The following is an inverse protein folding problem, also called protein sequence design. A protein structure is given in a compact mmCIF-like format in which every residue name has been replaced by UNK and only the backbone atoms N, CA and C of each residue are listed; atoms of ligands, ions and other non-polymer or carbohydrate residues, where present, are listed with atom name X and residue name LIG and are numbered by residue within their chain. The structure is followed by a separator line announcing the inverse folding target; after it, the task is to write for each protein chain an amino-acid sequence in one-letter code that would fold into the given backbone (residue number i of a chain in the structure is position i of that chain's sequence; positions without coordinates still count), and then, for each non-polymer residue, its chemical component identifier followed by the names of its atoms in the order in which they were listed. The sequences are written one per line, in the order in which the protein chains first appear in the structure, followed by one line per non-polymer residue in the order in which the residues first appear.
data_IF_820448242328
#
_entry.id   IF_820448242328
#
_cell.length_a   1.000
_cell.length_b   1.000
_cell.length_c   1.000
_cell.angle_alpha   90.00
_cell.angle_beta   90.00
_cell.angle_gamma   90.00
#
_symmetry.space_group_name_H-M   'P 1'
#
loop_
_entity.id
_entity.type
_entity.pdbx_description
1 polymer ?
#
# COMPACT_ATOMS: atom_id res chain seq x y z
N UNK A 1 -5.34 -4.24 28.65
CA UNK A 1 -4.40 -4.98 29.44
C UNK A 1 -2.87 -5.25 29.81
N UNK A 2 -2.42 -4.66 28.11
CA UNK A 2 -1.21 -4.86 27.64
C UNK A 2 -0.79 -5.93 27.00
N UNK A 3 -1.64 -6.89 26.55
CA UNK A 3 -1.53 -7.57 25.93
C UNK A 3 -2.00 -7.50 24.17
N UNK A 4 -1.75 -7.87 23.04
CA UNK A 4 -1.43 -7.64 21.68
C UNK A 4 -3.03 -8.33 20.82
N UNK A 5 -3.61 -6.94 20.96
CA UNK A 5 -4.97 -7.35 19.87
C UNK A 5 -4.84 -8.35 18.96
N UNK A 6 -3.61 -8.62 18.40
CA UNK A 6 -2.99 -8.63 17.52
C UNK A 6 -2.42 -9.32 17.20
N UNK A 7 -2.08 -10.80 16.35
CA UNK A 7 -0.58 -11.60 16.89
C UNK A 7 0.25 -10.85 15.88
N UNK A 8 0.08 -10.40 14.88
CA UNK A 8 1.25 -10.08 13.60
C UNK A 8 1.31 -8.43 13.46
N UNK A 9 2.46 -8.18 13.10
CA UNK A 9 3.47 -6.93 12.94
C UNK A 9 2.46 -6.22 11.74
N UNK A 10 2.42 -6.99 10.83
CA UNK A 10 1.73 -6.86 9.30
C UNK A 10 0.71 -6.07 9.91
N UNK A 11 -0.10 -6.65 10.91
CA UNK A 11 -1.60 -6.17 11.07
C UNK A 11 -1.68 -4.41 11.63
N UNK A 12 -0.50 -4.50 12.74
CA UNK A 12 -0.47 -3.42 13.35
C UNK A 12 0.26 -1.92 12.64
N UNK A 13 0.63 -2.51 11.63
CA UNK A 13 1.61 -1.32 10.78
C UNK A 13 0.12 -0.62 9.56
N UNK A 14 -0.54 -1.42 9.51
CA UNK A 14 -1.67 -1.22 8.89
C UNK A 14 -2.36 -0.57 10.07
N UNK A 15 -2.87 -0.88 10.74
CA UNK A 15 -3.89 -0.38 11.70
C UNK A 15 -3.04 1.39 12.13
N UNK A 16 -1.93 1.69 12.65
CA UNK A 16 -1.72 2.60 12.43
C UNK A 16 -1.07 3.54 11.18
N UNK A 17 -1.14 2.68 10.25
CA UNK A 17 -1.00 3.31 8.86
C UNK A 17 -2.78 4.22 8.17
N UNK A 18 -3.60 3.34 8.85
CA UNK A 18 -4.85 3.80 8.27
C UNK A 18 -5.12 5.62 8.71
N UNK A 19 -4.52 5.51 10.31
CA UNK A 19 -4.97 7.06 11.17
C UNK A 19 -3.51 8.06 10.14
N UNK A 20 -2.10 7.49 10.22
CA UNK A 20 -1.35 8.32 9.82
C UNK A 20 -1.49 8.96 8.54
N UNK A 21 -1.86 8.00 7.75
CA UNK A 21 -2.00 8.18 5.99
C UNK A 21 -2.69 9.60 5.62
N UNK A 22 -4.37 10.09 6.56
CA UNK A 22 -5.15 10.53 6.92
C UNK A 22 -4.40 12.18 7.23
N UNK A 23 -3.69 11.74 8.44
CA UNK A 23 -3.20 13.00 8.77
C UNK A 23 -1.97 13.38 8.12
N UNK A 24 -1.29 13.14 6.83
CA UNK A 24 -0.29 13.11 5.96
C UNK A 24 0.85 12.75 6.60
N UNK A 25 1.10 11.89 7.20
CA UNK A 25 2.35 10.99 7.44
C UNK A 25 2.14 9.66 7.25
N UNK A 26 3.09 8.79 7.60
CA UNK A 26 3.02 6.62 7.36
C UNK A 26 3.74 6.10 8.54
N UNK A 27 2.99 5.03 8.85
CA UNK A 27 3.81 3.93 9.55
C UNK A 27 5.47 3.83 9.05
N UNK A 28 6.00 4.14 8.05
CA UNK A 28 7.57 4.32 8.10
C UNK A 28 8.32 5.32 9.00
N UNK A 29 7.22 6.83 8.74
CA UNK A 29 7.97 7.75 9.23
C UNK A 29 8.30 7.97 10.70
N UNK A 30 7.21 7.19 11.43
CA UNK A 30 7.54 6.92 12.96
C UNK A 30 8.40 5.59 13.19
N UNK A 31 8.66 4.99 12.45
CA UNK A 31 9.47 3.84 12.58
C UNK A 31 11.47 4.02 12.20
N UNK A 32 11.43 4.70 11.51
CA UNK A 32 12.36 5.40 10.64
C UNK A 32 12.94 6.38 11.67
N UNK A 33 11.80 7.25 12.18
CA UNK A 33 12.28 8.41 13.12
C UNK A 33 13.05 7.34 14.49
N UNK A 34 11.87 6.47 15.21
CA UNK A 34 13.07 5.35 16.22
C UNK A 34 13.82 5.14 16.18
N UNK A 35 14.02 4.79 14.89
CA UNK A 35 15.45 4.07 14.14
C UNK A 35 16.56 5.20 14.50
N UNK A 36 16.06 6.56 13.84
CA UNK A 36 17.50 7.52 13.52
C UNK A 36 17.40 8.21 15.45
N UNK A 37 16.65 8.32 16.24
CA UNK A 37 16.77 8.17 17.47
C UNK A 37 17.74 7.47 18.31
N UNK A 38 17.41 6.26 18.16
CA UNK A 38 18.29 5.00 18.49
C UNK A 38 19.61 5.54 18.02
N UNK A 39 20.09 5.96 16.93
CA UNK A 39 21.62 6.21 16.63
C UNK A 39 21.69 7.39 17.19
N UNK A 40 20.94 8.55 17.67
CA UNK A 40 21.29 9.69 18.23
C UNK A 40 21.83 9.26 19.88
N UNK A 41 21.08 8.13 20.64
CA UNK A 41 21.63 7.59 21.67
C UNK A 41 23.07 6.73 21.41
N UNK A 42 23.32 6.07 20.79
CA UNK A 42 24.24 5.61 20.16
C UNK A 42 25.40 6.28 20.17
N UNK A 43 25.46 7.26 19.78
CA UNK A 43 26.49 8.84 19.71
C UNK A 43 27.07 9.38 20.90
N UNK A 44 26.01 9.30 21.61
CA UNK A 44 25.82 9.72 22.75
C UNK A 44 27.03 8.78 24.11
N UNK A 45 27.09 7.42 23.60
CA UNK A 45 28.08 6.65 24.04
C UNK A 45 29.40 6.85 24.19
N UNK A 46 29.87 6.66 25.21
CA UNK A 46 31.68 6.70 25.29
C UNK A 46 32.14 5.51 24.59
N UNK A 47 31.58 4.80 24.87
CA UNK A 47 32.19 3.25 24.36
C UNK A 47 32.07 3.12 22.72
N UNK A 48 30.99 3.89 21.68
CA UNK A 48 30.84 3.52 20.54
C UNK A 48 31.36 5.12 19.62
N UNK A 49 32.53 4.76 18.58
CA UNK A 49 32.31 5.46 18.05
C UNK A 49 31.45 6.07 16.90
N UNK A 50 30.89 7.31 16.62
CA UNK A 50 29.57 7.56 16.14
C UNK A 50 30.41 7.53 14.67
N UNK A 51 31.49 7.55 13.89
CA UNK A 51 31.92 7.44 12.53
C UNK A 51 31.94 5.70 12.45
N UNK A 52 31.43 4.96 13.00
CA UNK A 52 31.58 3.53 12.76
C UNK A 52 30.20 3.14 12.98
N UNK A 53 29.04 3.61 12.59
CA UNK A 53 27.24 2.71 13.02
C UNK A 53 27.35 2.02 11.27
N UNK A 54 26.98 0.82 11.99
CA UNK A 54 26.92 -0.05 10.75
C UNK A 54 24.56 -0.33 11.18
N UNK A 55 24.21 -0.45 10.25
CA UNK A 55 22.81 -0.91 9.79
C UNK A 55 22.77 -1.79 8.89
N UNK A 56 21.41 -2.95 10.19
CA UNK A 56 20.93 -4.50 9.39
C UNK A 56 19.68 -5.09 10.38
N UNK A 57 19.30 -5.55 9.34
CA UNK A 57 17.63 -6.13 9.58
C UNK A 57 17.49 -6.81 8.36
N UNK A 58 16.23 -8.02 8.50
CA UNK A 58 16.24 -8.65 7.81
C UNK A 58 14.30 -8.32 7.67
N UNK A 59 13.98 -8.45 6.54
CA UNK A 59 12.20 -8.45 6.60
C UNK A 59 11.61 -6.61 6.40
N UNK A 60 11.05 -6.70 7.53
CA UNK A 60 10.31 -5.51 8.02
C UNK A 60 11.87 -4.53 8.32
N UNK A 61 12.78 -5.52 9.17
CA UNK A 61 13.79 -4.62 9.89
C UNK A 61 14.68 -4.35 8.24
N UNK A 62 14.63 -5.05 7.49
CA UNK A 62 15.25 -4.45 5.97
C UNK A 62 14.90 -3.58 5.30
N UNK A 63 13.57 -3.11 5.34
CA UNK A 63 12.97 -2.37 5.53
C UNK A 63 13.26 -0.86 5.99
N UNK A 64 13.06 -1.18 7.63
CA UNK A 64 13.78 -0.13 8.20
C UNK A 64 15.21 0.32 8.05
N UNK A 65 16.40 -0.73 7.58
CA UNK A 65 17.79 -0.52 7.43
C UNK A 65 17.74 0.36 5.97
N UNK A 66 16.60 -0.09 5.08
CA UNK A 66 16.40 0.89 3.63
C UNK A 66 16.46 2.44 4.12
N UNK A 67 15.35 2.35 4.45
CA UNK A 67 14.82 3.86 5.24
C UNK A 67 16.09 4.26 5.87
N UNK A 68 16.59 4.30 7.17
CA UNK A 68 17.91 4.74 7.78
C UNK A 68 18.96 5.00 7.24
N UNK A 69 19.57 4.13 6.29
CA UNK A 69 20.79 4.00 5.75
C UNK A 69 20.75 5.13 4.59
N UNK A 70 19.30 5.50 4.02
CA UNK A 70 19.28 6.28 2.93
C UNK A 70 18.82 7.88 3.44
N UNK A 71 18.52 8.24 4.57
CA UNK A 71 17.83 9.24 5.47
C UNK A 71 18.69 9.72 6.29
N UNK A 72 19.59 8.75 6.73
CA UNK A 72 20.64 9.06 8.30
C UNK A 72 22.12 9.20 7.67
N UNK A 73 23.14 10.13 7.78
CA UNK A 73 24.29 9.79 6.99
C UNK A 73 25.17 9.31 8.14
N UNK A 74 24.90 9.81 9.29
CA UNK A 74 25.85 8.66 10.10
C UNK A 74 25.85 7.23 10.39
N UNK A 75 25.32 6.50 9.32
CA UNK A 75 25.48 4.96 8.53
C UNK A 75 26.13 5.14 7.97
N UNK A 76 27.35 4.46 8.53
CA UNK A 76 28.56 4.51 7.37
C UNK A 76 28.47 3.49 6.38
N UNK A 77 27.75 1.87 7.29
CA UNK A 77 27.99 0.63 6.68
C UNK A 77 26.73 0.01 6.59
N UNK A 78 25.97 -0.51 5.62
CA UNK A 78 24.43 -0.95 5.84
C UNK A 78 24.37 -2.94 4.95
N UNK A 79 23.58 -3.26 5.58
CA UNK A 79 23.07 -4.19 4.72
C UNK A 79 21.72 -5.02 5.05
N UNK A 80 20.58 -4.17 4.27
CA UNK A 80 19.51 -4.98 3.89
C UNK A 80 19.41 -5.98 3.94
N UNK A 81 18.46 -6.83 4.75
CA UNK A 81 18.18 -8.38 4.33
C UNK A 81 17.08 -8.95 4.10
N UNK A 82 16.47 -9.85 2.48
CA UNK A 82 15.26 -10.14 2.35
C UNK A 82 14.42 -9.07 2.50
N UNK A 83 14.83 -7.44 1.92
CA UNK A 83 13.39 -7.14 1.19
C UNK A 83 14.03 -6.09 -0.09
N UNK A 84 15.24 -5.63 -0.31
CA UNK A 84 15.64 -5.01 -1.79
C UNK A 84 14.92 -5.90 -2.69
N UNK A 85 13.98 -5.25 -3.80
CA UNK A 85 13.70 -5.92 -5.01
C UNK A 85 12.79 -4.64 -5.72
N UNK A 86 12.74 -5.16 -6.76
CA UNK A 86 12.53 -3.63 -7.66
C UNK A 86 11.17 -3.67 -7.63
N UNK A 87 10.38 -2.23 -7.99
CA UNK A 87 8.93 -2.38 -7.02
C UNK A 87 7.96 -2.98 -8.65
N UNK A 88 8.45 -2.95 -9.61
CA UNK A 88 7.71 -3.82 -10.57
C UNK A 88 7.71 -5.43 -10.49
N UNK A 89 8.29 -5.94 -9.98
CA UNK A 89 8.80 -7.15 -9.65
C UNK A 89 7.69 -7.54 -8.29
N UNK A 90 7.49 -6.83 -7.61
CA UNK A 90 7.01 -6.60 -6.15
C UNK A 90 5.76 -6.75 -6.23
N UNK A 91 5.36 -5.83 -7.29
CA UNK A 91 3.59 -5.35 -7.69
C UNK A 91 3.29 -7.07 -8.65
N UNK A 92 3.98 -7.09 -9.07
CA UNK A 92 3.70 -8.20 -10.28
C UNK A 92 3.65 -9.68 -9.56
N UNK A 93 4.35 -9.53 -8.48
CA UNK A 93 4.25 -11.06 -7.81
C UNK A 93 3.35 -11.18 -6.50
N UNK A 94 3.76 -10.46 -5.05
CA UNK A 94 3.10 -10.35 -4.38
C UNK A 94 2.24 -9.13 -3.97
N UNK A 95 2.12 -7.88 -5.32
CA UNK A 95 1.47 -6.74 -4.44
C UNK A 95 1.76 -6.05 -3.46
N UNK A 96 1.64 -4.70 -3.56
CA UNK A 96 2.08 -3.76 -2.24
C UNK A 96 2.11 -5.23 -1.10
N UNK A 97 2.59 -4.17 0.19
CA UNK A 97 2.75 -4.57 1.33
C UNK A 97 2.10 -3.89 2.37
N UNK A 98 2.73 -3.96 3.05
CA UNK A 98 2.10 -3.70 4.43
C UNK A 98 2.28 -1.73 5.13
N UNK A 99 1.64 -1.05 5.53
CA UNK A 99 1.73 0.49 5.60
C UNK A 99 3.32 0.58 5.60
N UNK A 100 4.15 0.49 6.33
CA UNK A 100 5.76 0.34 6.19
C UNK A 100 6.12 0.17 5.43
N UNK A 101 5.60 -0.33 4.28
CA UNK A 101 6.63 -0.48 3.05
C UNK A 101 5.84 0.62 2.06
N UNK A 102 5.23 0.83 1.68
CA UNK A 102 4.16 2.16 0.93
C UNK A 102 4.46 3.24 1.19
N UNK A 103 5.06 3.77 0.41
CA UNK A 103 5.33 5.77 0.68
C UNK A 103 4.39 6.26 -0.50
N UNK A 104 3.45 6.92 0.11
CA UNK A 104 2.85 8.09 -0.70
C UNK A 104 3.26 8.36 -2.32
N UNK A 105 2.41 7.88 -3.46
CA UNK A 105 2.89 8.44 -4.60
C UNK A 105 4.36 8.01 -5.16
N UNK A 106 5.09 6.90 -4.32
CA UNK A 106 6.70 6.33 -4.52
C UNK A 106 6.66 6.01 -6.10
N UNK A 107 5.93 5.29 -6.37
CA UNK A 107 5.79 4.96 -8.19
C UNK A 107 5.43 6.27 -9.18
N UNK A 108 4.43 7.14 -8.76
CA UNK A 108 4.25 8.18 -9.51
C UNK A 108 5.37 9.12 -9.45
N UNK A 109 6.19 9.14 -8.79
CA UNK A 109 7.11 10.27 -8.46
C UNK A 109 8.68 9.15 -9.06
N UNK A 110 8.43 8.11 -10.24
CA UNK A 110 9.55 7.21 -10.31
C UNK A 110 10.65 6.80 -9.69
N UNK A 111 10.09 6.85 -8.18
CA UNK A 111 11.01 6.59 -7.17
C UNK A 111 11.29 4.40 -7.00
N UNK A 112 11.76 3.98 -7.38
CA UNK A 112 12.15 2.38 -6.89
C UNK A 112 12.71 1.78 -5.44
N UNK A 113 12.61 0.95 -5.32
CA UNK A 113 13.63 0.45 -3.80
C UNK A 113 15.13 0.75 -4.11
N UNK A 114 15.62 0.41 -5.65
CA UNK A 114 17.06 0.80 -5.58
C UNK A 114 17.44 2.29 -5.39
N UNK A 115 16.35 3.03 -5.46
CA UNK A 115 16.87 4.41 -4.88
C UNK A 115 16.96 4.60 -3.57
N UNK A 116 16.62 3.45 -2.89
CA UNK A 116 17.77 3.69 -1.38
C UNK A 116 19.17 3.65 -1.22
N UNK A 117 19.18 2.49 -2.07
CA UNK A 117 20.54 2.22 -2.16
C UNK A 117 21.75 3.36 -3.18
N UNK A 118 20.99 3.82 -3.62
CA UNK A 118 21.74 5.09 -4.96
C UNK A 118 21.82 6.45 -3.66
N UNK A 119 20.68 6.99 -2.93
CA UNK A 119 21.16 8.14 -2.32
C UNK A 119 21.83 7.92 -1.57
N UNK A 120 22.82 7.06 -1.01
CA UNK A 120 23.84 7.09 -0.11
C UNK A 120 25.22 6.42 -0.76
N UNK A 121 24.89 6.53 -2.29
CA UNK A 121 26.44 6.36 -2.94
C UNK A 121 27.36 7.57 -2.33
N UNK A 122 28.45 6.75 -2.12
CA UNK A 122 29.05 5.97 -2.60
C UNK A 122 29.50 4.65 -1.19
N UNK A 123 28.34 5.17 -0.11
CA UNK A 123 28.53 4.34 1.36
C UNK A 123 28.85 2.86 0.95
N UNK A 124 29.20 2.35 1.94
CA UNK A 124 29.02 0.29 2.00
C UNK A 124 27.91 0.14 2.18
N UNK A 125 27.29 -0.61 0.69
CA UNK A 125 26.04 -1.47 1.38
C UNK A 125 26.07 -2.67 0.61
N UNK A 126 25.37 -4.09 1.47
CA UNK A 126 25.62 -5.22 1.13
C UNK A 126 24.27 -5.60 1.35
N UNK A 127 23.33 -5.92 -0.50
CA UNK A 127 22.11 -6.84 -0.51
C UNK A 127 22.18 -7.93 -0.36
N UNK A 128 21.30 -8.09 1.11
CA UNK A 128 21.20 -9.67 1.29
C UNK A 128 19.93 -10.12 1.27
N UNK A 129 20.11 -11.56 0.43
CA UNK A 129 18.60 -12.17 0.10
C UNK A 129 18.96 -13.60 -0.05
N UNK A 130 17.63 -14.41 0.10
CA UNK A 130 17.86 -15.75 -0.33
C UNK A 130 16.73 -16.03 -1.44
N UNK A 131 17.58 -17.20 -2.15
CA UNK A 131 16.79 -17.61 -3.26
C UNK A 131 15.39 -18.14 -3.42
N UNK A 132 14.66 -18.64 -2.37
CA UNK A 132 13.56 -19.08 -2.81
C UNK A 132 12.74 -18.20 -1.42
N UNK A 133 12.97 -16.78 -1.43
CA UNK A 133 12.05 -15.20 -0.79
C UNK A 133 11.23 -15.40 -1.75
N UNK A 134 10.06 -14.81 -1.12
CA UNK A 134 8.95 -13.99 -1.82
C UNK A 134 8.94 -12.95 -2.36
N UNK A 135 10.17 -12.17 -1.55
CA UNK A 135 10.94 -11.10 -1.97
C UNK A 135 11.36 -11.14 -3.51
N UNK A 136 10.83 -11.27 -4.58
CA UNK A 136 11.21 -12.10 -5.75
C UNK A 136 12.97 -11.63 -6.40
N UNK A 137 13.20 -12.29 -6.68
CA UNK A 137 14.59 -12.67 -6.56
C UNK A 137 15.86 -11.95 -7.81
N UNK A 138 15.07 -11.85 -8.97
CA UNK A 138 15.08 -11.44 -10.01
C UNK A 138 15.15 -9.91 -9.97
N UNK A 139 14.19 -9.20 -9.13
CA UNK A 139 14.36 -7.35 -8.93
C UNK A 139 15.51 -7.39 -7.73
N UNK A 140 15.68 -8.47 -7.12
CA UNK A 140 16.73 -8.06 -6.25
C UNK A 140 18.45 -7.90 -6.92
N UNK A 141 18.39 -9.29 -8.17
CA UNK A 141 19.43 -8.99 -8.85
C UNK A 141 19.75 -7.74 -9.36
N UNK A 142 18.47 -6.99 -10.12
CA UNK A 142 18.06 -6.05 -11.10
C UNK A 142 18.81 -4.82 -10.53
N UNK A 143 18.50 -4.52 -8.87
CA UNK A 143 18.67 -3.76 -7.85
C UNK A 143 20.59 -3.85 -7.64
N UNK A 144 20.39 -4.80 -7.68
CA UNK A 144 22.39 -4.73 -7.35
C UNK A 144 22.80 -4.11 -8.69
N UNK A 145 22.49 -5.11 -9.92
CA UNK A 145 23.57 -4.33 -10.85
C UNK A 145 23.45 -3.07 -11.65
N UNK A 146 22.04 -2.74 -11.56
CA UNK A 146 21.40 -0.91 -11.14
C UNK A 146 22.78 -0.32 -10.18
N UNK A 147 22.52 -0.45 -9.06
CA UNK A 147 23.68 0.45 -7.88
C UNK A 147 25.02 0.10 -8.11
N UNK A 148 25.32 -1.59 -9.02
CA UNK A 148 26.82 -1.14 -9.25
C UNK A 148 27.52 -0.56 -10.29
N UNK A 149 26.25 -0.36 -11.47
CA UNK A 149 26.90 0.61 -12.12
C UNK A 149 26.72 1.95 -11.64
N UNK A 150 25.67 1.99 -10.79
CA UNK A 150 25.92 3.48 -10.71
C UNK A 150 27.47 3.73 -9.34
N UNK A 151 27.57 2.61 -8.63
CA UNK A 151 28.99 3.14 -7.90
C UNK A 151 29.58 3.52 -8.20
N UNK A 152 29.95 2.43 -9.54
CA UNK A 152 31.19 2.26 -10.37
C UNK A 152 31.49 3.65 -11.37
N UNK A 153 30.61 4.65 -11.42
CA UNK A 153 30.77 5.72 -11.47
C UNK A 153 31.42 7.10 -10.75
N UNK A 154 31.27 6.36 -9.11
CA UNK A 154 31.76 7.46 -8.28
C UNK A 154 33.20 6.57 -8.31
N UNK A 155 33.56 5.47 -8.21
CA UNK A 155 34.66 4.77 -9.12
C UNK A 155 35.09 4.39 -7.36
N UNK A 156 33.92 3.68 -6.90
CA UNK A 156 33.58 2.50 -5.77
C UNK A 156 33.09 1.91 -5.87
N UNK A 157 33.35 0.60 -7.11
CA UNK A 157 31.62 -0.36 -7.27
C UNK A 157 31.91 -1.06 -5.81
N UNK A 158 33.20 -1.35 -5.46
CA UNK A 158 33.13 -2.57 -4.38
C UNK A 158 32.74 -2.09 -3.34
N UNK A 159 31.88 -0.94 -2.99
CA UNK A 159 31.14 -0.54 -1.49
C UNK A 159 29.95 -0.52 -1.91
N UNK A 160 29.06 -1.38 -2.83
CA UNK A 160 28.44 -2.24 -3.14
C UNK A 160 27.98 -3.37 -3.62
N UNK A 161 27.84 -4.60 -2.81
CA UNK A 161 27.69 -5.84 -3.01
C UNK A 161 26.21 -6.78 -2.65
N UNK A 162 26.14 -8.21 -3.14
CA UNK A 162 25.41 -8.95 -2.96
C UNK A 162 25.56 -10.31 -2.59
N UNK A 163 24.92 -10.67 -1.46
CA UNK A 163 24.88 -12.17 -0.72
C UNK A 163 23.53 -12.65 -1.19
N UNK A 164 23.73 -13.69 -1.93
CA UNK A 164 22.33 -14.71 -2.14
C UNK A 164 22.57 -16.08 -1.46
N UNK A 165 22.12 -16.49 -0.76
CA UNK A 165 21.72 -17.44 0.01
C UNK A 165 20.79 -18.60 -0.13
N UNK A 166 21.32 -20.04 -0.37
CA UNK A 166 19.76 -20.83 -0.66
C UNK A 166 18.90 -20.94 0.24
N UNK A 167 17.69 -21.38 0.43
CA UNK A 167 16.58 -20.86 1.27
C UNK A 167 15.47 -19.78 1.17
N UNK A 168 14.56 -20.19 2.06
CA UNK A 168 13.01 -19.39 2.28
C UNK A 168 13.91 -17.87 2.63
N UNK A 169 12.70 -17.07 3.15
CA UNK A 169 12.88 -16.06 3.43
C UNK A 169 13.30 -15.77 5.13
N UNK A 170 14.46 -14.90 5.06
CA UNK A 170 15.20 -14.66 6.35
C UNK A 170 16.73 -14.61 6.21
N UNK A 171 17.62 -15.03 7.41
CA UNK A 171 19.02 -14.47 7.69
C UNK A 171 19.72 -15.80 7.70
N UNK A 172 19.74 -16.61 6.34
CA UNK A 172 20.82 -17.95 6.92
C UNK A 172 22.12 -17.57 7.56
N UNK A 173 22.90 -18.64 7.66
CA UNK A 173 24.13 -18.54 7.79
C UNK A 173 25.22 -17.87 7.04
N UNK A 174 25.26 -18.41 6.11
CA UNK A 174 25.98 -17.57 4.95
C UNK A 174 25.45 -16.52 5.28
N UNK A 175 24.32 -15.67 4.87
CA UNK A 175 24.12 -13.99 5.02
C UNK A 175 24.69 -13.44 6.51
N UNK A 176 24.58 -14.07 7.47
CA UNK A 176 24.94 -13.42 8.69
C UNK A 176 26.67 -13.40 8.72
N UNK A 177 27.48 -14.48 8.26
CA UNK A 177 28.43 -14.51 7.80
C UNK A 177 28.97 -13.53 7.08
N UNK A 178 28.50 -13.28 5.85
CA UNK A 178 28.47 -12.14 4.89
C UNK A 178 27.89 -10.75 5.22
N UNK A 179 27.42 -10.57 5.95
CA UNK A 179 26.49 -8.99 6.70
C UNK A 179 27.94 -9.16 8.10
N UNK A 180 28.49 -10.08 8.28
CA UNK A 180 29.40 -9.53 9.71
C UNK A 180 30.91 -8.91 8.93
N UNK A 181 31.02 -10.26 8.25
CA UNK A 181 32.32 -9.79 7.39
C UNK A 181 32.36 -8.61 6.61
N UNK A 182 31.32 -7.84 6.02
CA UNK A 182 30.67 -6.66 5.34
C UNK A 182 30.75 -5.65 6.68
N UNK A 183 30.42 -5.66 7.78
CA UNK A 183 30.47 -4.98 8.40
C UNK A 183 31.86 -4.86 8.96
N UNK A 184 32.42 -5.65 9.26
CA UNK A 184 34.40 -6.09 9.97
C UNK A 184 35.04 -5.02 8.57
N UNK A 185 34.86 -5.17 7.32
CA UNK A 185 35.79 -4.61 6.43
C UNK A 185 35.60 -3.14 6.17
N UNK A 186 33.96 -2.51 6.37
CA UNK A 186 33.83 -0.91 6.24
C UNK A 186 34.35 -0.49 7.37
N UNK A 187 33.65 -1.05 8.86
CA UNK A 187 34.24 -0.32 10.23
C UNK A 187 34.99 -0.53 10.79
N UNK A 188 35.98 -1.71 10.47
CA UNK A 188 36.75 -2.14 11.03
C UNK A 188 38.56 -2.07 10.26
N UNK A 189 37.83 -2.02 9.08
CA UNK A 189 39.31 -2.31 8.29
C UNK A 189 40.00 -3.55 8.02
N UNK A 190 39.17 -4.41 8.53
CA UNK A 190 39.53 -5.35 8.55
C UNK A 190 38.51 -7.00 7.75
N UNK A 191 39.54 -7.42 6.44
CA UNK A 191 38.53 -7.94 5.14
C UNK A 191 38.80 -9.47 5.61
N UNK A 192 38.58 -10.00 6.39
CA UNK A 192 38.86 -11.65 6.80
C UNK A 192 37.14 -12.18 6.47
N UNK A 193 37.30 -13.62 6.40
CA UNK A 193 36.07 -14.54 6.89
C UNK A 193 35.53 -14.83 8.09
N UNK A 194 34.46 -14.38 8.42
CA UNK A 194 33.93 -15.04 9.57
C UNK A 194 32.99 -16.35 9.57
N UNK A 195 33.31 -16.84 10.68
CA UNK A 195 32.66 -17.74 11.04
C UNK A 195 31.38 -17.43 11.96
N UNK A 196 30.12 -17.45 11.39
CA UNK A 196 28.94 -17.31 12.46
C UNK A 196 29.00 -18.74 13.64
N UNK A 197 29.70 -17.50 14.92
CA UNK A 197 29.61 -18.86 16.02
C UNK A 197 28.25 -19.30 17.34
N UNK A 198 27.20 -19.05 16.03
CA UNK A 198 25.98 -19.51 16.59
C UNK A 198 25.48 -18.07 17.37
N UNK A 199 24.33 -18.26 17.56
CA UNK A 199 23.51 -17.12 18.77
C UNK A 199 22.90 -17.54 19.87
N UNK A 200 23.22 -17.08 21.23
CA UNK A 200 22.78 -17.33 22.32
C UNK A 200 21.13 -16.26 21.71
N UNK A 201 20.55 -17.14 22.26
CA UNK A 201 18.91 -16.80 22.66
C UNK A 201 18.68 -16.09 24.19
N UNK A 202 17.92 -14.87 24.28
CA UNK A 202 17.88 -14.02 25.50
C UNK A 202 16.75 -14.80 25.67
N UNK A 203 16.26 -14.53 27.15
CA UNK A 203 14.59 -14.20 27.83
C UNK A 203 14.05 -13.12 27.59
N UNK A 204 12.86 -13.40 27.37
CA UNK A 204 12.33 -11.93 27.66
C UNK A 204 12.31 -11.23 28.47
N UNK A 205 12.66 -11.28 29.80
CA UNK A 205 13.21 -10.73 30.99
C UNK A 205 14.63 -10.31 30.80
N UNK A 206 15.32 -11.21 29.92
CA UNK A 206 16.86 -10.53 29.86
C UNK A 206 16.62 -9.03 28.77
N UNK A 207 15.49 -9.24 28.31
CA UNK A 207 15.29 -8.34 26.72
C UNK A 207 14.66 -6.86 27.43
N UNK A 208 13.81 -7.18 28.50
CA UNK A 208 13.06 -6.12 28.79
C UNK A 208 13.34 -4.95 29.16
N UNK A 209 13.66 -4.06 28.37
CA UNK A 209 13.98 -2.20 28.85
C UNK A 209 13.05 -1.26 29.48
N UNK A 210 11.67 -1.93 29.82
CA UNK A 210 10.89 -0.87 30.61
C UNK A 210 10.26 -1.88 31.39
N UNK A 211 10.19 -0.84 32.55
CA UNK A 211 9.25 -1.54 34.00
C UNK A 211 8.65 -2.53 33.98
N UNK A 212 7.54 -2.74 32.72
CA UNK A 212 6.61 -3.24 32.53
C UNK A 212 6.19 -4.19 31.42
N UNK A 213 7.83 -3.94 30.95
CA UNK A 213 7.82 -4.32 29.21
C UNK A 213 7.16 -3.98 28.39
N UNK A 214 6.36 -2.90 28.45
CA UNK A 214 5.63 -1.86 27.68
C UNK A 214 5.67 -0.65 27.58
N UNK A 215 5.83 0.25 26.85
CA UNK A 215 6.54 1.79 26.43
C UNK A 215 5.25 2.08 27.27
N UNK A 216 4.33 2.00 26.50
CA UNK A 216 2.80 2.34 26.71
C UNK A 216 2.29 2.25 28.53
N UNK A 217 3.36 1.64 28.88
CA UNK A 217 2.98 1.78 30.29
C UNK A 217 3.74 2.80 31.37
N UNK A 218 4.30 3.42 30.74
CA UNK A 218 5.12 4.34 31.67
C UNK A 218 4.39 5.91 31.50
N UNK A 219 4.09 6.22 32.47
CA UNK A 219 3.63 7.67 32.58
C UNK A 219 3.78 8.85 31.77
N UNK A 220 2.83 9.28 30.73
CA UNK A 220 3.37 10.52 29.81
C UNK A 220 3.49 10.11 28.57
N UNK A 221 3.70 8.46 28.28
CA UNK A 221 4.33 8.19 26.97
C UNK A 221 2.79 8.40 26.08
N UNK A 222 2.69 8.25 25.03
CA UNK A 222 1.79 8.10 23.93
C UNK A 222 1.88 7.22 22.56
N UNK A 223 1.00 6.51 22.30
CA UNK A 223 0.73 5.90 21.39
C UNK A 223 0.47 6.43 20.03
N UNK A 224 1.07 5.72 18.37
CA UNK A 224 0.98 6.80 17.27
C UNK A 224 -0.74 6.89 17.31
N UNK A 225 -1.72 6.20 17.63
CA UNK A 225 -2.89 6.71 17.84
C UNK A 225 -3.09 8.35 18.21
N UNK A 226 -2.35 8.52 19.47
CA UNK A 226 -2.04 9.37 19.67
C UNK A 226 -1.85 10.79 19.64
N UNK A 227 -0.51 10.57 18.95
CA UNK A 227 -0.01 11.47 17.73
C UNK A 227 -1.03 11.96 16.95
N UNK A 228 -1.48 10.73 16.05
CA UNK A 228 -2.34 11.04 14.87
C UNK A 228 -3.30 11.77 15.84
N UNK A 229 -4.12 11.34 16.62
CA UNK A 229 -5.19 12.09 16.92
C UNK A 229 -4.51 13.81 17.35
N UNK A 230 -3.44 14.15 17.55
CA UNK A 230 -2.96 15.49 18.12
C UNK A 230 -2.58 16.44 16.33
N UNK A 231 -2.31 15.73 15.62
CA UNK A 231 -1.64 16.10 14.29
C UNK A 231 -3.31 16.21 13.69
N UNK A 232 -4.37 15.84 13.36
CA UNK A 232 -5.64 15.72 13.19
C UNK A 232 -6.14 16.63 13.52
N UNK A 233 -6.15 17.52 15.27
CA UNK A 233 -6.51 18.64 15.62
C UNK A 233 -5.91 19.99 14.69
N UNK A 234 -4.41 19.57 14.23
CA UNK A 234 -4.23 20.62 13.63
C UNK A 234 -4.70 21.25 12.46
N UNK A 235 -5.23 20.17 11.54
CA UNK A 235 -6.06 20.80 11.03
C UNK A 235 -7.83 20.60 11.21
N UNK A 236 -8.09 20.68 12.05
CA UNK A 236 -9.65 21.46 12.56
C UNK A 236 -9.97 22.63 12.08
N UNK A 237 -9.03 23.82 12.02
CA UNK A 237 -9.66 24.97 11.21
C UNK A 237 -9.62 24.52 9.93
N UNK A 238 -8.86 24.41 8.99
CA UNK A 238 -9.14 24.09 7.72
C UNK A 238 -10.54 22.52 7.22
N UNK A 239 -10.68 21.81 8.31
CA UNK A 239 -12.16 20.89 8.26
C UNK A 239 -13.07 21.59 8.34
N UNK A 240 -13.52 23.06 9.44
CA UNK A 240 -14.53 23.81 9.54
C UNK A 240 -14.38 25.00 8.15
N UNK A 241 -13.40 25.70 7.46
CA UNK A 241 -13.38 26.07 6.57
C UNK A 241 -13.81 25.46 5.23
N UNK A 242 -13.87 24.04 5.02
CA UNK A 242 -14.29 23.25 4.16
C UNK A 242 -15.85 23.35 4.53
N UNK A 243 -16.24 22.50 5.33
CA UNK A 243 -17.55 22.78 5.43
C UNK A 243 -18.44 23.77 5.52
N UNK A 244 -17.91 24.94 5.50
CA UNK A 244 -18.25 26.69 5.54
C UNK A 244 -18.32 27.21 4.07
N UNK A 245 -17.88 26.58 3.35
CA UNK A 245 -17.82 26.19 1.85
C UNK A 245 -19.38 26.42 0.93
N UNK A 246 -19.26 27.27 -0.14
CA UNK A 246 -20.88 26.64 -0.84
C UNK A 246 -20.39 25.52 -1.38
N UNK A 247 -21.57 24.97 -1.70
CA UNK A 247 -21.97 23.72 -1.82
C UNK A 247 -21.20 23.45 -2.86
N UNK A 248 -21.19 24.01 -4.14
CA UNK A 248 -20.44 23.94 -6.05
C UNK A 248 -18.66 23.99 -5.43
N UNK A 249 -18.46 24.74 -4.55
CA UNK A 249 -16.86 24.65 -4.31
C UNK A 249 -17.11 23.56 -3.33
N UNK A 250 -17.14 23.77 -2.66
CA UNK A 250 -17.05 21.89 -1.84
C UNK A 250 -16.97 20.76 -3.04
N UNK A 251 -18.40 21.02 -3.44
CA UNK A 251 -18.03 19.48 -4.69
C UNK A 251 -17.10 19.60 -5.69
N UNK A 252 -16.43 21.17 -6.24
CA UNK A 252 -15.28 20.80 -7.02
C UNK A 252 -14.09 20.44 -5.58
N UNK A 253 -13.93 20.82 -4.64
CA UNK A 253 -12.91 20.42 -3.43
C UNK A 253 -12.40 19.22 -3.74
N UNK A 254 -13.65 18.41 -2.80
CA UNK A 254 -14.16 16.77 -3.32
C UNK A 254 -13.18 15.91 -4.72
N UNK A 255 -13.75 16.64 -5.83
CA UNK A 255 -13.58 16.22 -7.13
C UNK A 255 -12.03 16.78 -7.50
N UNK A 256 -11.18 17.44 -7.13
CA UNK A 256 -9.64 18.02 -7.52
C UNK A 256 -9.04 16.98 -6.07
N UNK A 257 -9.18 16.94 -4.96
CA UNK A 257 -8.82 16.00 -3.84
C UNK A 257 -8.91 14.63 -4.18
N UNK A 258 -9.66 14.10 -4.36
CA UNK A 258 -10.28 12.89 -4.80
C UNK A 258 -9.76 12.50 -6.63
N UNK A 259 -9.08 13.63 -7.06
CA UNK A 259 -8.56 13.30 -8.57
C UNK A 259 -9.57 12.65 -9.36
N UNK A 260 -10.90 12.92 -9.20
CA UNK A 260 -12.12 12.62 -10.13
C UNK A 260 -12.17 13.98 -11.44
N UNK A 261 -11.57 13.27 -12.48
CA UNK A 261 -11.71 14.02 -14.13
C UNK A 261 -13.35 15.09 -14.36
N UNK A 262 -12.81 16.01 -15.07
CA UNK A 262 -14.01 16.52 -15.18
C UNK A 262 -14.91 15.90 -16.10
N UNK A 263 -16.51 15.48 -16.68
CA UNK A 263 -17.35 14.62 -17.27
C UNK A 263 -16.79 14.52 -18.37
N UNK A 264 -16.34 15.45 -19.28
CA UNK A 264 -16.12 15.86 -20.93
C UNK A 264 -14.39 14.82 -20.75
N UNK A 265 -13.63 14.50 -19.93
CA UNK A 265 -12.30 14.43 -19.79
C UNK A 265 -12.89 12.50 -19.63
N UNK A 266 -13.60 12.07 -18.96
CA UNK A 266 -13.80 10.63 -18.95
C UNK A 266 -14.37 10.31 -20.13
N UNK A 267 -13.66 9.30 -20.61
CA UNK A 267 -13.83 8.89 -21.62
C UNK A 267 -15.80 7.58 -22.22
N UNK A 268 -16.10 7.23 -22.51
CA UNK A 268 -17.13 6.22 -22.90
C UNK A 268 -16.43 4.77 -22.81
N UNK A 269 -16.71 4.02 -22.31
CA UNK A 269 -16.45 2.63 -22.04
C UNK A 269 -17.20 1.88 -22.84
N UNK A 270 -16.70 0.51 -23.37
CA UNK A 270 -17.12 -0.21 -24.49
C UNK A 270 -17.58 -1.45 -23.52
N UNK A 271 -19.28 -2.07 -23.66
CA UNK A 271 -19.72 -2.84 -22.81
C UNK A 271 -19.50 -4.18 -23.76
N UNK A 272 -19.45 -5.67 -23.14
CA UNK A 272 -19.11 -6.41 -24.18
C UNK A 272 -20.43 -7.64 -23.12
N UNK A 273 -21.36 -8.03 -23.94
CA UNK A 273 -22.05 -9.27 -23.49
C UNK A 273 -21.31 -10.60 -23.62
N UNK A 274 -21.62 -11.35 -21.89
CA UNK A 274 -20.71 -12.93 -21.89
C UNK A 274 -21.27 -13.36 -21.23
N UNK A 275 -22.91 -12.99 -20.93
CA UNK A 275 -24.18 -14.73 -20.92
C UNK A 275 -25.09 -13.59 -20.54
N UNK A 276 -26.17 -14.45 -20.43
CA UNK A 276 -27.80 -14.22 -20.43
C UNK A 276 -28.40 -15.01 -19.44
N UNK A 277 -29.35 -14.86 -18.84
CA UNK A 277 -30.39 -15.64 -18.05
C UNK A 277 -32.09 -14.92 -18.34
N UNK A 278 -32.85 -15.64 -18.47
CA UNK A 278 -34.30 -15.12 -17.98
C UNK A 278 -35.09 -15.88 -17.22
N UNK A 279 -36.06 -14.85 -16.29
CA UNK A 279 -36.81 -15.29 -15.56
C UNK A 279 -38.50 -14.93 -16.11
N UNK A 280 -39.59 -15.20 -15.70
CA UNK A 280 -40.71 -14.80 -16.06
C UNK A 280 -41.11 -13.11 -16.39
N UNK A 281 -40.24 -12.84 -14.89
CA UNK A 281 -40.64 -11.20 -15.03
C UNK A 281 -39.33 -10.32 -15.56
N UNK A 282 -38.36 -10.53 -15.49
CA UNK A 282 -37.36 -10.16 -16.24
C UNK A 282 -36.12 -11.03 -17.19
N UNK A 283 -35.38 -10.46 -17.93
CA UNK A 283 -34.31 -10.48 -18.41
C UNK A 283 -32.60 -10.48 -17.53
N UNK A 284 -31.76 -10.95 -17.36
CA UNK A 284 -30.29 -10.88 -16.89
C UNK A 284 -29.36 -10.40 -17.88
N UNK A 285 -28.64 -9.99 -18.35
CA UNK A 285 -28.01 -9.59 -19.44
C UNK A 285 -26.55 -10.00 -18.57
N UNK A 286 -25.38 -10.74 -18.36
CA UNK A 286 -23.90 -10.29 -17.80
C UNK A 286 -23.33 -9.54 -18.38
N UNK A 287 -22.73 -8.32 -18.51
CA UNK A 287 -21.85 -7.86 -19.23
C UNK A 287 -20.50 -7.30 -18.63
N UNK A 288 -19.59 -7.18 -19.44
CA UNK A 288 -18.35 -6.40 -19.20
C UNK A 288 -18.00 -5.29 -19.59
N UNK A 289 -17.65 -3.99 -18.95
CA UNK A 289 -17.61 -2.71 -19.04
C UNK A 289 -15.86 -2.77 -19.03
N UNK A 290 -15.33 -2.16 -20.24
CA UNK A 290 -13.94 -2.05 -20.08
C UNK A 290 -13.58 -0.87 -19.68
N UNK A 291 -13.11 0.01 -18.77
CA UNK A 291 -12.83 1.06 -18.25
C UNK A 291 -11.29 1.80 -18.36
N UNK A 292 -11.23 3.01 -19.05
CA UNK A 292 -10.08 3.51 -19.55
C UNK A 292 -8.72 3.50 -19.21
N UNK A 293 -8.58 2.77 -18.00
CA UNK A 293 -7.43 2.39 -17.93
C UNK A 293 -6.91 0.81 -17.97
N UNK A 294 -8.06 -0.18 -18.71
CA UNK A 294 -8.02 -1.15 -19.06
C UNK A 294 -8.97 -2.16 -18.03
N UNK A 295 -9.27 -1.88 -16.77
CA UNK A 295 -9.81 -2.36 -15.97
C UNK A 295 -11.09 -3.27 -16.39
N UNK A 296 -11.41 -4.12 -16.28
CA UNK A 296 -12.58 -4.43 -16.66
C UNK A 296 -13.67 -5.10 -15.40
N UNK A 297 -14.78 -4.23 -15.75
CA UNK A 297 -15.87 -4.10 -14.76
C UNK A 297 -16.92 -4.84 -14.94
N UNK A 298 -17.26 -6.16 -14.02
CA UNK A 298 -18.72 -6.89 -14.17
C UNK A 298 -19.73 -6.36 -14.04
N UNK A 299 -20.98 -6.07 -14.53
CA UNK A 299 -22.23 -5.84 -14.65
C UNK A 299 -22.95 -6.70 -15.05
N UNK A 300 -24.49 -6.41 -13.85
CA UNK A 300 -26.09 -7.63 -14.23
C UNK A 300 -26.80 -6.09 -14.62
N UNK A 301 -26.81 -6.76 -15.73
CA UNK A 301 -28.23 -5.36 -16.37
C UNK A 301 -29.62 -5.97 -16.16
N UNK A 302 -30.41 -5.81 -15.50
CA UNK A 302 -31.72 -6.15 -14.97
C UNK A 302 -32.58 -5.56 -16.46
N UNK A 303 -33.18 -6.82 -17.08
CA UNK A 303 -34.50 -5.91 -18.02
C UNK A 303 -35.76 -5.92 -17.44
N UNK A 304 -36.29 -5.53 -17.27
CA UNK A 304 -37.92 -5.68 -16.88
C UNK A 304 -38.65 -6.22 -18.40
N UNK A 305 -39.72 -7.47 -18.08
CA UNK A 305 -40.28 -7.94 -19.05
C UNK A 305 -41.32 -6.28 -19.58
N UNK A 306 -41.97 -5.74 -19.37
CA UNK A 306 -42.74 -4.21 -18.87
C UNK A 306 -41.98 -3.46 -18.54
N UNK A 307 -40.68 -2.82 -19.54
CA UNK A 307 -40.11 -1.35 -19.33
C UNK A 307 -41.08 -0.51 -19.01
N UNK A 308 -41.20 0.32 -18.49
CA UNK A 308 -41.60 1.79 -18.53
C UNK A 308 -40.55 2.99 -18.88
N UNK A 309 -39.35 1.97 -19.24
CA UNK A 309 -38.04 3.26 -19.51
C UNK A 309 -37.80 3.76 -17.39
N UNK A 310 -36.40 4.49 -17.52
CA UNK A 310 -35.78 4.58 -16.55
C UNK A 310 -34.73 3.57 -16.61
N UNK A 311 -33.82 4.14 -15.61
CA UNK A 311 -32.31 3.64 -15.42
C UNK A 311 -32.22 3.88 -13.60
N UNK A 312 -31.68 2.66 -13.48
CA UNK A 312 -31.08 2.93 -11.73
C UNK A 312 -29.90 1.99 -11.78
N UNK A 313 -28.84 2.45 -11.58
CA UNK A 313 -27.31 1.58 -11.00
C UNK A 313 -27.41 1.60 -9.53
N UNK A 314 -27.25 0.05 -9.44
CA UNK A 314 -27.29 -0.46 -8.21
C UNK A 314 -25.78 -0.85 -7.98
N UNK A 315 -25.44 -0.06 -6.95
CA UNK A 315 -23.97 -0.38 -6.39
C UNK A 315 -24.16 -1.21 -4.41
N UNK A 316 -23.16 -2.52 -5.04
CA UNK A 316 -23.45 -2.48 -3.41
C UNK A 316 -21.52 -3.07 -2.94
N UNK A 317 -21.47 -2.32 -1.65
CA UNK A 317 -19.88 -2.17 -1.27
C UNK A 317 -19.49 -4.33 -1.18
N UNK A 318 -20.37 -5.07 -1.12
CA UNK A 318 -19.98 -6.42 -1.22
C UNK A 318 -20.29 -7.58 -2.53
N UNK A 319 -21.36 -7.22 -2.90
CA UNK A 319 -20.71 -7.89 -4.44
C UNK A 319 -22.56 -7.41 -5.11
N UNK A 320 -22.30 -7.03 -6.42
CA UNK A 320 -23.72 -7.14 -7.61
C UNK A 320 -24.60 -8.01 -7.13
N UNK A 321 -24.47 -9.35 -7.15
CA UNK A 321 -25.19 -10.83 -7.51
C UNK A 321 -26.80 -10.15 -6.15
N UNK A 322 -26.18 -9.42 -5.20
CA UNK A 322 -27.27 -9.01 -3.88
C UNK A 322 -28.44 -8.29 -4.69
N UNK A 323 -28.13 -7.84 -6.03
CA UNK A 323 -29.03 -6.96 -6.65
C UNK A 323 -30.37 -7.32 -6.29
N UNK A 324 -30.98 -8.64 -6.71
CA UNK A 324 -32.01 -9.01 -6.45
C UNK A 324 -32.66 -9.21 -5.23
N UNK A 325 -31.76 -9.41 -4.11
CA UNK A 325 -32.19 -9.42 -2.73
C UNK A 325 -32.56 -8.07 -2.08
N UNK A 326 -32.24 -7.06 -2.91
CA UNK A 326 -32.93 -5.53 -2.51
C UNK A 326 -34.05 -4.84 -2.78
N UNK A 327 -34.93 -4.97 -1.89
CA UNK A 327 -36.47 -4.53 -1.70
C UNK A 327 -36.44 -3.27 -2.60
N UNK A 328 -35.62 -2.08 -2.73
CA UNK A 328 -35.51 -1.14 -3.49
C UNK A 328 -35.20 -0.93 -4.80
N UNK A 329 -34.41 -2.18 -5.14
CA UNK A 329 -34.56 -3.13 -6.40
C UNK A 329 -35.28 -3.68 -6.95
N UNK A 330 -36.32 -3.99 -6.15
CA UNK A 330 -37.25 -4.92 -6.42
C UNK A 330 -38.51 -4.03 -6.78
N UNK A 331 -38.64 -3.45 -5.84
CA UNK A 331 -39.55 -1.68 -6.39
C UNK A 331 -38.90 -1.27 -7.86
N UNK A 332 -38.34 -0.95 -7.85
CA UNK A 332 -37.57 -0.59 -9.24
C UNK A 332 -38.15 -1.42 -10.48
N UNK A 333 -37.60 -2.51 -10.62
CA UNK A 333 -37.91 -3.93 -11.40
C UNK A 333 -40.01 -3.49 -11.88
N UNK A 334 -40.40 -3.70 -10.48
CA UNK A 334 -41.89 -3.04 -10.62
C UNK A 334 -42.02 -2.15 -11.68
N UNK A 335 -41.64 -1.18 -11.09
CA UNK A 335 -41.84 -0.04 -11.80
C UNK A 335 -41.68 0.03 -13.31
N UNK A 336 -40.99 -1.36 -13.69
CA UNK A 336 -40.43 -1.17 -15.11
C UNK A 336 -39.42 -0.59 -15.18
N UNK A 337 -38.37 -0.32 -14.25
CA UNK A 337 -37.21 0.85 -14.60
C UNK A 337 -36.03 -0.68 -14.76
N UNK A 338 -34.70 0.06 -15.89
CA UNK A 338 -33.92 -1.14 -15.97
C UNK A 338 -32.67 -0.91 -14.61
N UNK A 339 -32.31 -2.15 -14.31
CA UNK A 339 -31.72 -1.70 -13.35
C UNK A 339 -29.76 -2.89 -13.77
N UNK A 340 -28.80 -1.67 -13.43
CA UNK A 340 -27.65 -2.16 -13.77
C UNK A 340 -27.10 -2.28 -12.74
N UNK A 341 -26.29 -2.99 -11.71
CA UNK A 341 -25.43 -3.80 -11.09
C UNK A 341 -24.25 -3.81 -11.21
N UNK A 342 -23.39 -3.06 -10.83
CA UNK A 342 -21.83 -3.07 -11.21
C UNK A 342 -21.23 -3.62 -9.40
N UNK A 343 -19.79 -4.45 -10.30
CA UNK A 343 -18.76 -4.40 -9.27
C UNK A 343 -18.05 -3.06 -9.53
N UNK A 344 -17.77 -2.89 -8.51
CA UNK A 344 -16.64 -1.37 -8.37
C UNK A 344 -15.22 -2.36 -8.28
N UNK A 345 -13.99 -1.88 -8.62
CA UNK A 345 -12.81 -1.82 -8.61
C UNK A 345 -12.49 -2.63 -7.25
N UNK A 346 -12.29 -3.73 -6.69
CA UNK A 346 -11.51 -4.23 -5.51
C UNK A 346 -13.05 -4.33 -4.96
N UNK A 347 -14.03 -4.64 -5.74
CA UNK A 347 -15.41 -5.04 -4.65
C UNK A 347 -15.87 -6.37 -6.01
N UNK A 348 -16.62 -7.52 -5.19
CA UNK A 348 -17.27 -8.36 -5.58
C UNK A 348 -16.34 -9.17 -6.28
N UNK A 349 -16.63 -9.38 -7.63
CA UNK A 349 -15.66 -10.14 -8.60
C UNK A 349 -14.59 -9.60 -8.89
N UNK A 350 -14.01 -8.34 -8.15
CA UNK A 350 -12.50 -7.54 -8.15
C UNK A 350 -12.06 -7.59 -7.40
N UNK A 351 -12.86 -8.62 -6.28
CA UNK A 351 -12.10 -8.04 -4.71
C UNK A 351 -10.67 -9.09 -4.80
N UNK A 352 -9.68 -8.55 -4.25
CA UNK A 352 -8.59 -9.10 -3.95
C UNK A 352 -8.10 -10.51 -3.54
N UNK A 353 -8.22 -11.50 -3.52
CA UNK A 353 -8.00 -12.71 -2.17
C UNK A 353 -7.78 -12.48 -0.52
N UNK A 354 -6.83 -11.42 -1.01
CA UNK A 354 -6.20 -10.98 0.44
C UNK A 354 -6.82 -9.92 1.47
N UNK A 355 -7.80 -9.46 0.62
CA UNK A 355 -8.92 -9.11 1.01
C UNK A 355 -9.50 -9.35 2.56
N UNK A 356 -9.80 -8.21 3.59
CA UNK A 356 -10.58 -8.54 4.44
C UNK A 356 -11.26 -7.99 5.16
N UNK A 357 -11.88 -7.55 6.32
CA UNK A 357 -13.54 -7.09 7.22
C UNK A 357 -12.60 -6.20 7.55
N UNK A 358 -11.61 -6.19 8.05
CA UNK A 358 -10.85 -4.96 9.19
C UNK A 358 -10.23 -4.19 7.74
N UNK A 359 -9.52 -4.36 7.09
CA UNK A 359 -8.70 -3.19 5.73
C UNK A 359 -9.42 -3.10 4.56
N UNK A 360 -10.44 -4.26 4.09
CA UNK A 360 -11.10 -3.77 3.15
C UNK A 360 -10.18 -4.89 1.76
N UNK A 361 -10.24 -4.12 0.52
CA UNK A 361 -8.94 -4.49 -0.40
C UNK A 361 -7.90 -3.90 -0.37
N UNK A 362 -7.03 -3.67 0.94
CA UNK A 362 -6.04 -2.86 0.95
C UNK A 362 -5.50 -2.79 -0.12
N UNK A 363 -4.94 -4.16 -1.32
CA UNK A 363 -4.02 -4.36 -2.48
C UNK A 363 -4.34 -3.40 -3.54
N UNK A 364 -5.55 -3.12 -3.23
CA UNK A 364 -6.39 -2.28 -4.28
C UNK A 364 -5.85 -0.84 -4.07
N UNK A 365 -6.17 -0.16 -2.93
CA UNK A 365 -5.77 0.84 -1.93
C UNK A 365 -4.35 1.13 -2.21
N UNK A 366 -3.75 -0.08 -1.69
CA UNK A 366 -1.66 0.77 -2.02
C UNK A 366 -1.24 1.00 -2.99
N UNK A 367 -2.09 0.14 -4.38
CA UNK A 367 -1.62 0.32 -5.75
C UNK A 367 -1.73 1.75 -5.85
N UNK A 368 -3.29 1.92 -5.40
CA UNK A 368 -3.85 3.54 -5.99
C UNK A 368 -2.68 4.62 -5.42
N UNK A 369 -1.80 4.31 -4.17
CA UNK A 369 -1.71 5.34 -3.31
C UNK A 369 -0.17 5.51 -3.51
N UNK A 370 0.40 4.59 -3.87
CA UNK A 370 1.66 4.01 -4.53
C UNK A 370 1.57 5.00 -5.85
N UNK A 371 0.89 5.00 -6.67
CA UNK A 371 0.21 5.69 -8.20
C UNK A 371 0.00 7.67 -7.77
N UNK A 372 -0.10 7.66 -6.63
CA UNK A 372 -0.81 9.44 -6.48
C UNK A 372 -2.64 9.28 -7.07
N UNK A 373 -3.00 8.39 -6.67
CA UNK A 373 -4.25 7.99 -6.92
C UNK A 373 -4.99 8.07 -5.80
N UNK A 374 -6.42 8.13 -5.74
CA UNK A 374 -7.39 7.62 -4.98
C UNK A 374 -8.22 6.59 -5.35
N UNK A 375 -8.34 5.65 -4.65
CA UNK A 375 -9.30 4.46 -4.61
C UNK A 375 -11.16 4.95 -5.03
N UNK A 376 -11.37 5.44 -3.93
CA UNK A 376 -12.47 6.64 -4.24
C UNK A 376 -12.75 7.42 -4.85
N UNK A 377 -11.72 8.21 -5.93
CA UNK A 377 -11.56 8.79 -6.74
C UNK A 377 -12.11 8.01 -8.66
N UNK A 378 -11.17 6.66 -7.88
CA UNK A 378 -11.14 5.73 -9.46
C UNK A 378 -12.88 5.06 -9.08
N UNK A 379 -13.06 4.53 -8.27
CA UNK A 379 -14.29 3.86 -7.82
C UNK A 379 -15.43 4.87 -8.69
N UNK A 380 -15.21 6.44 -8.12
CA UNK A 380 -16.42 7.27 -8.63
C UNK A 380 -16.49 7.32 -10.14
N UNK A 381 -15.49 7.25 -10.79
CA UNK A 381 -14.72 7.82 -12.17
C UNK A 381 -15.84 6.14 -12.75
N UNK A 382 -15.09 5.11 -11.89
CA UNK A 382 -15.78 3.92 -13.00
C UNK A 382 -17.54 3.92 -13.10
N UNK A 383 -18.44 4.53 -11.68
CA UNK A 383 -19.58 4.61 -11.87
C UNK A 383 -20.64 5.82 -12.71
N UNK A 384 -19.41 7.03 -12.81
CA UNK A 384 -19.85 8.18 -14.00
C UNK A 384 -19.81 7.11 -15.33
N UNK A 385 -18.60 6.84 -15.35
CA UNK A 385 -18.46 6.64 -16.78
C UNK A 385 -19.43 5.10 -17.21
N UNK A 386 -19.91 4.29 -16.16
CA UNK A 386 -21.12 3.62 -16.95
C UNK A 386 -22.15 4.12 -16.76
N UNK A 387 -22.69 5.67 -15.66
CA UNK A 387 -23.54 5.95 -16.01
C UNK A 387 -23.82 6.79 -17.24
N UNK A 388 -22.82 7.55 -17.52
CA UNK A 388 -22.63 8.20 -18.57
C UNK A 388 -22.92 7.22 -20.18
N UNK A 389 -22.28 6.15 -20.19
CA UNK A 389 -21.47 5.32 -21.27
C UNK A 389 -23.34 5.12 -21.37
N UNK A 390 -24.17 4.36 -20.60
CA UNK A 390 -24.92 3.97 -20.60
C UNK A 390 -26.18 5.20 -21.27
N UNK A 391 -26.50 6.29 -20.97
CA UNK A 391 -27.02 7.44 -21.49
C UNK A 391 -27.17 7.47 -23.16
N UNK A 392 -25.92 7.25 -23.20
CA UNK A 392 -25.65 7.70 -24.79
C UNK A 392 -25.61 6.52 -25.43
N UNK A 393 -25.29 5.13 -24.78
CA UNK A 393 -25.70 3.92 -25.74
C UNK A 393 -27.42 3.61 -26.11
N UNK A 394 -28.20 4.47 -25.56
CA UNK A 394 -29.40 4.49 -25.64
C UNK A 394 -30.14 5.63 -26.42
N UNK A 395 -29.38 6.73 -26.28
CA UNK A 395 -30.29 7.92 -26.88
C UNK A 395 -31.69 8.09 -25.81
N UNK A 396 -31.39 7.80 -24.60
CA UNK A 396 -31.54 8.29 -23.36
C UNK A 396 -31.59 10.01 -22.85
N UNK A 397 -32.17 10.98 -23.67
CA UNK A 397 -32.21 12.02 -23.33
C UNK A 397 -32.39 12.49 -22.30
N UNK A 398 -30.70 12.52 -21.56
CA UNK A 398 -30.14 13.03 -20.10
C UNK A 398 -31.10 12.72 -19.17
N UNK A 399 -31.73 11.97 -18.97
CA UNK A 399 -32.86 11.55 -18.07
C UNK A 399 -32.09 11.23 -16.60
N UNK A 400 -32.85 11.86 -15.71
CA UNK A 400 -32.22 11.23 -14.27
C UNK A 400 -31.96 9.87 -14.15
N UNK A 401 -30.95 8.90 -13.17
CA UNK A 401 -30.62 7.74 -13.40
C UNK A 401 -30.33 8.30 -11.17
N UNK A 402 -31.69 6.90 -11.26
CA UNK A 402 -31.18 6.73 -10.12
C UNK A 402 -30.03 5.87 -9.65
N UNK A 403 -29.65 6.23 -7.85
CA UNK A 403 -28.66 5.13 -7.57
C UNK A 403 -28.73 4.81 -6.31
N UNK A 404 -29.09 3.22 -6.23
CA UNK A 404 -28.98 2.46 -4.95
C UNK A 404 -27.93 1.99 -4.32
N UNK A 405 -27.15 2.40 -3.38
CA UNK A 405 -26.44 2.39 -2.83
C UNK A 405 -26.18 1.68 -1.59
N UNK A 406 -25.54 0.76 -1.30
CA UNK A 406 -25.49 0.03 0.02
C UNK A 406 -23.48 -0.62 0.70
N UNK A 407 -24.01 -0.19 1.79
CA UNK A 407 -22.57 -0.85 2.63
C UNK A 407 -21.43 0.24 2.15
N UNK A 408 -20.06 0.47 1.66
CA UNK A 408 -19.19 0.82 1.08
C UNK A 408 -19.15 1.92 -0.39
N UNK A 409 -20.08 1.11 -1.32
CA UNK A 409 -20.31 1.50 -2.34
C UNK A 409 -21.01 2.77 -2.56
#
# INVERSE_FOLDING_TARGET
DGHPEHRGSTTEHFLVGVGSILVGTNTAAYRTWDGIRGIDYLCERKDIDPKKIGCTGCSGGGTLTSYIMALDERVYCAAPACYLTTLEKLIDTIGPQDAEQNIHAQIAFGMDQTDYVLMRAPKPTLICCTTDDFFNIEGTWDTFRQSKRFYAKFGQPEQVNLVESAGKHGVTKTGREAIGRWMQRWLLGIDKDITDPGSKTWSVEDLQCTPKGQVLLIEGEKSVFDLNGERARIFAPRRKGFAGLPLDLARNRVRRVAGIRKLEDIPLASFRTVGQARSEDFEIRKLVMVADDGVSLPILRVIPKHSKGGLTLFLSGTHKEKVLGNDLVQEAIHDGREIWALDLRGIGELRHPSSNNQLGDWKTFYLSYLLEQSLVGRRTEDVINCARSVLMMEDRKMKPIEIIATDEA
#
